data_IF_526147707238
#
_entry.id   IF_526147707238
#
_cell.length_a   1.000
_cell.length_b   1.000
_cell.length_c   1.000
_cell.angle_alpha   90.00
_cell.angle_beta   90.00
_cell.angle_gamma   90.00
#
_symmetry.space_group_name_H-M   'P 1'
#
loop_
_entity.id
_entity.type
_entity.pdbx_description
1 polymer ?
#
# COMPACT_ATOMS: atom_id res chain seq x y z
N UNK A 1 -9.04 -7.10 -12.40
CA UNK A 1 -8.68 -6.34 -14.29
C UNK A 1 -9.01 -7.44 -15.24
N UNK A 2 -8.98 -8.40 -15.94
CA UNK A 2 -9.94 -8.44 -16.73
C UNK A 2 -11.46 -8.65 -17.51
N UNK A 3 -12.02 -8.15 -16.09
CA UNK A 3 -13.56 -7.91 -16.38
C UNK A 3 -13.78 -7.22 -16.35
N UNK A 4 -12.56 -5.88 -16.05
CA UNK A 4 -12.91 -4.47 -16.31
C UNK A 4 -12.31 -3.85 -17.42
N UNK A 5 -11.96 -4.87 -18.45
CA UNK A 5 -10.95 -4.36 -19.29
C UNK A 5 -9.92 -3.56 -18.86
N UNK A 6 -9.32 -3.27 -18.03
CA UNK A 6 -8.32 -2.95 -17.59
C UNK A 6 -6.93 -3.32 -18.16
N UNK A 7 -5.46 -2.75 -18.21
CA UNK A 7 -4.61 -3.00 -18.70
C UNK A 7 -3.47 -2.92 -17.62
N UNK A 8 -2.93 -4.18 -16.71
CA UNK A 8 -1.85 -4.14 -15.20
C UNK A 8 -0.74 -4.08 -16.17
N UNK A 9 -0.01 -3.84 -15.36
CA UNK A 9 1.59 -3.19 -15.53
C UNK A 9 1.92 -3.92 -14.23
N UNK A 10 3.05 -4.47 -13.97
CA UNK A 10 4.15 -4.77 -12.93
C UNK A 10 5.84 -4.32 -13.36
N UNK A 11 5.87 -3.79 -12.56
CA UNK A 11 7.61 -3.14 -12.38
C UNK A 11 8.32 -2.96 -11.09
N UNK A 12 9.35 -3.40 -11.15
CA UNK A 12 10.33 -3.54 -9.98
C UNK A 12 11.66 -2.34 -10.29
N UNK A 13 12.15 -2.06 -9.39
CA UNK A 13 12.95 -0.76 -8.85
C UNK A 13 14.12 -1.39 -9.54
N UNK A 14 14.74 -2.22 -9.27
CA UNK A 14 15.88 -3.00 -9.16
C UNK A 14 16.44 -2.82 -8.27
N UNK A 15 16.52 -1.91 -7.06
CA UNK A 15 17.04 -1.66 -6.28
C UNK A 15 16.87 -3.33 -4.82
N UNK A 16 18.10 -3.17 -4.63
CA UNK A 16 17.83 -3.88 -3.24
C UNK A 16 16.89 -3.51 -1.95
N UNK A 17 16.35 -4.56 -1.59
CA UNK A 17 15.32 -4.49 -0.99
C UNK A 17 15.66 -3.60 0.48
N UNK A 18 14.74 -2.62 1.14
CA UNK A 18 14.54 -1.98 2.01
C UNK A 18 14.85 -0.20 1.98
N UNK A 19 14.50 -0.16 0.99
CA UNK A 19 14.51 1.36 0.89
C UNK A 19 13.08 1.53 0.21
N UNK A 20 12.01 1.46 0.33
CA UNK A 20 10.47 1.85 -0.40
C UNK A 20 10.53 3.60 -0.67
N UNK A 21 11.11 4.32 -0.39
CA UNK A 21 10.81 5.43 -1.03
C UNK A 21 11.26 5.92 -2.24
N UNK A 22 12.73 5.07 -2.33
CA UNK A 22 13.61 4.95 -3.62
C UNK A 22 13.16 4.03 -4.24
N UNK A 23 12.40 3.11 -4.34
CA UNK A 23 11.29 2.34 -5.29
C UNK A 23 10.51 2.47 -5.00
N UNK A 24 9.47 3.45 -4.77
CA UNK A 24 8.44 4.16 -5.06
C UNK A 24 8.92 5.30 -6.58
N UNK A 25 9.82 5.89 -5.99
CA UNK A 25 10.97 6.75 -6.85
C UNK A 25 10.90 6.18 -8.09
N UNK A 26 12.20 5.25 -8.06
CA UNK A 26 12.18 4.55 -9.43
C UNK A 26 11.35 3.46 -10.25
N UNK A 27 10.56 3.40 -9.66
CA UNK A 27 9.38 2.66 -10.32
C UNK A 27 8.98 2.91 -11.59
N UNK A 28 8.08 4.47 -11.18
CA UNK A 28 8.23 5.52 -11.81
C UNK A 28 9.10 5.76 -12.94
N UNK A 29 10.00 6.09 -13.06
CA UNK A 29 11.32 6.29 -14.15
C UNK A 29 11.19 4.65 -14.95
N UNK A 30 10.94 3.30 -14.31
CA UNK A 30 10.94 2.38 -14.86
C UNK A 30 9.09 2.12 -15.98
N UNK A 31 7.99 2.32 -14.71
CA UNK A 31 7.13 2.63 -15.40
C UNK A 31 7.09 3.41 -17.00
N UNK A 32 7.70 4.94 -16.71
CA UNK A 32 7.89 5.90 -18.31
C UNK A 32 8.80 4.85 -19.35
N UNK A 33 10.02 4.33 -18.86
CA UNK A 33 10.77 3.53 -19.92
C UNK A 33 10.00 2.80 -20.76
N UNK A 34 9.22 1.70 -19.62
CA UNK A 34 8.31 0.85 -20.54
C UNK A 34 7.28 0.66 -20.66
N UNK A 35 6.11 2.07 -20.59
CA UNK A 35 4.64 2.12 -20.97
C UNK A 35 4.50 3.27 -21.14
N UNK A 36 4.44 3.42 -21.96
CA UNK A 36 3.53 5.25 -22.45
C UNK A 36 2.42 5.58 -21.75
N UNK A 37 1.62 4.80 -21.44
CA UNK A 37 -0.01 5.09 -21.04
C UNK A 37 -0.19 4.45 -19.49
N UNK A 38 0.33 4.98 -18.23
CA UNK A 38 0.04 4.69 -17.07
C UNK A 38 -0.82 6.02 -16.76
N UNK A 39 -1.89 5.82 -16.43
CA UNK A 39 -2.96 6.91 -15.48
C UNK A 39 -3.13 6.28 -13.98
N UNK A 40 -3.09 5.19 -13.59
CA UNK A 40 -2.73 4.32 -12.26
C UNK A 40 -1.70 4.23 -11.99
N UNK A 41 -1.52 4.23 -10.57
CA UNK A 41 -0.68 3.43 -9.96
C UNK A 41 -1.07 2.85 -8.64
N UNK A 42 -0.57 1.34 -7.67
CA UNK A 42 -0.85 1.20 -7.57
C UNK A 42 0.24 0.82 -6.51
N UNK A 43 0.33 1.50 -4.95
CA UNK A 43 2.14 0.70 -4.32
C UNK A 43 1.53 0.13 -3.42
N UNK A 44 2.29 -0.98 -2.73
CA UNK A 44 2.01 -2.10 -1.77
C UNK A 44 2.12 -1.29 -0.30
N UNK A 45 2.79 0.29 -0.22
CA UNK A 45 3.73 0.86 0.92
C UNK A 45 3.31 2.49 0.89
N UNK A 46 2.37 3.52 1.87
CA UNK A 46 2.90 4.70 1.37
C UNK A 46 4.51 5.05 1.32
N UNK A 47 4.98 4.64 2.16
CA UNK A 47 6.54 5.01 1.73
C UNK A 47 7.12 5.12 0.21
N UNK A 48 6.12 4.21 -0.40
CA UNK A 48 6.31 3.78 -1.89
C UNK A 48 5.64 4.82 -2.74
N UNK A 49 4.29 5.39 -2.17
CA UNK A 49 3.46 6.47 -2.44
C UNK A 49 4.17 7.51 -2.75
N UNK A 50 5.18 7.96 -1.22
CA UNK A 50 5.57 9.34 -1.08
C UNK A 50 6.59 9.10 -2.18
N UNK A 51 7.73 8.41 -2.80
CA UNK A 51 8.20 8.31 -3.82
C UNK A 51 7.67 8.48 -5.42
N UNK A 52 6.62 7.61 -5.80
CA UNK A 52 6.08 7.68 -6.84
C UNK A 52 5.44 9.33 -7.14
N UNK A 53 4.64 9.99 -5.98
CA UNK A 53 4.24 11.35 -5.92
C UNK A 53 5.26 12.45 -6.00
N UNK A 54 6.65 11.99 -5.16
CA UNK A 54 7.70 12.89 -5.68
C UNK A 54 8.16 12.74 -7.39
N UNK A 55 8.24 11.49 -7.61
CA UNK A 55 8.91 11.60 -9.02
C UNK A 55 7.64 11.54 -10.28
N UNK A 56 6.90 11.73 -9.94
CA UNK A 56 5.11 12.46 -10.65
C UNK A 56 5.34 13.65 -10.82
N UNK A 57 5.68 14.23 -9.55
CA UNK A 57 5.61 15.98 -9.60
C UNK A 57 7.25 16.18 -10.37
N UNK A 58 8.46 15.63 -10.03
CA UNK A 58 9.34 16.32 -11.01
C UNK A 58 9.78 16.04 -11.87
N UNK A 59 8.33 15.02 -13.06
CA UNK A 59 8.05 15.08 -14.02
C UNK A 59 7.29 16.08 -14.65
N UNK A 60 6.29 16.85 -14.05
CA UNK A 60 5.38 17.66 -14.10
C UNK A 60 4.09 16.84 -14.55
N UNK A 61 4.04 15.61 -13.95
CA UNK A 61 2.70 14.78 -13.78
C UNK A 61 1.78 15.57 -13.01
N UNK A 62 0.21 15.50 -13.58
CA UNK A 62 -0.60 15.98 -12.44
C UNK A 62 -1.43 15.24 -11.76
N UNK A 63 -1.22 14.76 -10.30
CA UNK A 63 -1.97 14.19 -9.52
C UNK A 63 -3.26 14.58 -8.69
N UNK A 64 -4.44 13.74 -8.98
CA UNK A 64 -5.02 13.33 -9.88
C UNK A 64 -5.39 12.81 -11.14
N UNK A 65 -5.22 13.97 -11.78
CA UNK A 65 -5.69 14.24 -13.28
C UNK A 65 -5.34 13.35 -14.44
N UNK A 66 -3.63 13.50 -14.28
CA UNK A 66 -3.42 12.61 -15.09
C UNK A 66 -2.84 10.98 -14.59
N UNK A 67 -2.56 11.25 -13.54
CA UNK A 67 -2.01 9.72 -12.80
C UNK A 67 -2.58 9.67 -11.65
N UNK A 68 -3.51 9.03 -11.13
CA UNK A 68 -4.31 8.43 -9.66
C UNK A 68 -2.92 7.56 -8.71
N UNK A 69 -3.09 7.83 -7.68
CA UNK A 69 -2.15 7.01 -6.71
C UNK A 69 -2.74 6.17 -6.05
N UNK A 70 -2.59 5.41 -5.40
CA UNK A 70 -3.20 4.29 -4.40
C UNK A 70 -2.10 3.91 -3.31
N UNK A 71 -2.15 4.03 -2.03
CA UNK A 71 -1.69 2.98 -1.14
C UNK A 71 -2.35 1.52 -0.60
N UNK A 72 -1.43 0.73 -0.67
CA UNK A 72 -2.04 -1.08 -0.15
C UNK A 72 -1.42 -0.79 1.63
N UNK A 73 -1.74 0.05 2.09
CA UNK A 73 -1.74 -0.06 3.64
C UNK A 73 -2.35 0.99 4.41
N UNK A 74 -1.83 2.33 4.06
CA UNK A 74 -2.93 3.66 4.81
C UNK A 74 -2.08 4.52 6.36
N UNK A 75 -0.87 4.19 6.45
CA UNK A 75 -0.42 4.40 7.23
C UNK A 75 -0.91 6.65 7.52
N UNK A 76 -1.27 7.21 8.97
CA UNK A 76 -1.36 8.55 8.82
C UNK A 76 -0.61 9.32 7.98
N UNK A 77 0.91 9.44 7.72
CA UNK A 77 1.65 10.58 7.21
C UNK A 77 1.45 10.76 5.88
N UNK A 78 0.53 9.64 5.26
CA UNK A 78 -0.45 9.54 3.50
C UNK A 78 -1.47 10.50 3.76
N UNK A 79 -2.43 11.14 4.88
CA UNK A 79 -3.43 12.23 5.35
C UNK A 79 -2.35 13.46 5.47
N UNK A 80 -1.20 13.54 5.65
CA UNK A 80 -1.06 14.82 5.65
C UNK A 80 0.05 15.07 4.69
N UNK A 81 0.43 15.02 3.56
CA UNK A 81 1.04 15.19 2.80
C UNK A 81 0.43 16.13 1.24
N UNK A 82 1.10 17.18 0.92
CA UNK A 82 0.62 18.21 0.28
C UNK A 82 -0.57 17.97 -0.60
N UNK A 83 -0.48 16.45 -1.17
CA UNK A 83 -1.37 16.00 -1.69
C UNK A 83 -2.07 14.34 -0.69
N UNK A 84 -2.84 14.31 -0.51
CA UNK A 84 -3.18 13.77 0.77
C UNK A 84 -3.93 12.10 0.05
N UNK A 85 -3.02 10.70 0.36
CA UNK A 85 -3.02 9.79 -0.39
C UNK A 85 -3.91 9.14 -0.30
N UNK A 86 -4.71 8.45 -1.13
CA UNK A 86 -6.08 7.46 -1.53
C UNK A 86 -5.07 6.26 -1.25
N UNK A 87 -5.63 5.35 -0.23
CA UNK A 87 -5.33 4.47 0.59
C UNK A 87 -6.85 2.97 0.41
N UNK A 88 -6.12 2.24 0.53
CA UNK A 88 -6.55 0.94 1.07
C UNK A 88 -6.00 0.34 2.58
N UNK A 89 -6.82 1.04 3.41
CA UNK A 89 -6.03 0.91 5.01
C UNK A 89 -6.61 -0.79 5.52
N UNK A 90 -5.22 -0.85 6.07
CA UNK A 90 -5.31 -2.47 6.43
C UNK A 90 -5.48 -1.62 8.17
N UNK A 91 -6.70 -2.61 8.83
CA UNK A 91 -6.93 -2.51 10.45
C UNK A 91 -5.70 -3.11 11.20
N UNK A 92 -4.25 -2.78 10.99
CA UNK A 92 -3.23 -3.21 11.88
C UNK A 92 -3.78 -3.21 13.33
N UNK A 93 -3.80 -2.10 13.93
CA UNK A 93 -4.36 -1.98 15.30
C UNK A 93 -5.01 -3.02 15.77
N UNK A 94 -5.79 -3.78 15.00
CA UNK A 94 -6.76 -4.54 15.66
C UNK A 94 -6.26 -5.86 15.44
N UNK A 95 -5.46 -5.94 14.42
CA UNK A 95 -4.80 -7.46 13.92
C UNK A 95 -3.91 -7.40 14.90
N UNK A 96 -2.55 -6.47 15.42
CA UNK A 96 -1.70 -6.49 16.49
C UNK A 96 -2.20 -6.83 17.83
N UNK A 97 -3.61 -5.98 18.09
CA UNK A 97 -4.43 -6.56 19.64
C UNK A 97 -4.75 -7.95 19.54
N UNK A 98 -5.34 -8.40 18.49
CA UNK A 98 -6.26 -9.62 18.27
C UNK A 98 -5.10 -10.67 18.44
N UNK A 99 -3.56 -10.47 17.74
CA UNK A 99 -2.40 -11.37 17.84
C UNK A 99 -1.80 -11.44 19.57
N UNK A 100 -2.16 -9.89 19.78
CA UNK A 100 -1.41 -10.44 20.95
C UNK A 100 -2.10 -10.86 22.01
N UNK A 101 -3.97 -10.81 22.07
CA UNK A 101 -4.85 -11.56 22.46
C UNK A 101 -4.29 -13.24 22.86
N UNK A 102 -4.53 -13.27 21.62
CA UNK A 102 -4.41 -15.41 20.99
C UNK A 102 -2.74 -15.77 21.96
N UNK A 103 -1.77 -14.71 21.96
CA UNK A 103 -0.62 -15.18 22.50
C UNK A 103 -0.88 -15.55 23.96
N UNK A 104 -1.69 -14.92 24.71
CA UNK A 104 -2.19 -14.28 25.92
C UNK A 104 -3.04 -15.55 26.58
N UNK A 105 -3.84 -15.61 25.81
CA UNK A 105 -4.73 -16.82 25.71
C UNK A 105 -4.27 -18.41 25.51
N UNK A 106 -3.18 -18.30 25.11
CA UNK A 106 -2.06 -19.65 24.57
C UNK A 106 -1.46 -19.81 26.05
N UNK A 107 -0.95 -18.52 26.74
CA UNK A 107 0.10 -18.63 28.00
C UNK A 107 -1.02 -18.78 28.85
N UNK A 108 -1.87 -18.22 29.17
CA UNK A 108 -2.80 -18.82 30.53
C UNK A 108 -3.48 -19.96 30.37
N UNK A 109 -3.69 -20.39 28.79
CA UNK A 109 -4.07 -21.74 28.79
C UNK A 109 -3.51 -22.80 29.98
N UNK A 110 -4.07 -23.72 30.50
CA UNK A 110 -3.73 -24.73 31.29
C UNK A 110 -3.33 -26.12 29.52
N UNK A 111 -2.22 -27.12 29.96
CA UNK A 111 -1.67 -27.63 28.56
C UNK A 111 -2.77 -28.59 28.14
N UNK A 112 -3.79 -28.77 28.72
CA UNK A 112 -5.01 -29.66 28.04
C UNK A 112 -6.41 -28.59 27.79
N UNK A 113 -6.19 -27.42 27.98
CA UNK A 113 -7.25 -26.61 27.45
C UNK A 113 -6.70 -25.56 26.36
N UNK A 114 -5.57 -25.22 25.58
CA UNK A 114 -4.70 -24.61 25.04
C UNK A 114 -5.60 -24.50 23.74
N UNK A 115 -5.48 -23.32 23.24
CA UNK A 115 -6.58 -22.52 21.96
C UNK A 115 -6.03 -23.40 20.50
N UNK A 116 -6.91 -24.05 19.78
CA UNK A 116 -6.62 -24.33 18.84
C UNK A 116 -6.64 -23.09 17.59
N UNK A 117 -5.23 -23.70 16.33
CA UNK A 117 -5.10 -22.62 15.60
C UNK A 117 -6.24 -22.10 14.89
N UNK A 118 -6.03 -20.66 14.98
CA UNK A 118 -7.44 -19.87 14.31
C UNK A 118 -6.82 -19.19 13.24
N UNK A 119 -8.06 -18.92 12.43
CA UNK A 119 -8.05 -18.38 10.51
C UNK A 119 -8.82 -17.40 10.74
N UNK A 120 -7.94 -15.86 11.11
CA UNK A 120 -9.30 -14.74 11.11
C UNK A 120 -8.79 -14.16 10.02
N UNK A 121 -9.59 -13.30 9.33
CA UNK A 121 -9.88 -12.30 7.94
C UNK A 121 -10.06 -10.92 8.39
N UNK A 122 -9.61 -9.96 8.10
CA UNK A 122 -9.65 -8.95 8.25
C UNK A 122 -10.17 -8.10 7.27
N UNK A 123 -11.12 -7.39 7.04
CA UNK A 123 -11.44 -6.23 6.17
C UNK A 123 -10.58 -4.85 5.79
N UNK A 124 -10.40 -4.48 4.56
CA UNK A 124 -10.11 -3.36 4.71
C UNK A 124 -10.79 -2.46 3.83
N UNK A 125 -10.55 -1.08 4.17
CA UNK A 125 -11.28 -0.35 3.80
C UNK A 125 -10.67 1.04 2.64
N UNK A 126 -11.24 1.22 1.50
CA UNK A 126 -10.50 2.02 0.76
C UNK A 126 -11.40 3.15 1.46
N UNK A 127 -9.85 4.63 1.82
CA UNK A 127 -10.34 5.72 1.82
C UNK A 127 -9.72 6.52 0.73
N UNK A 128 -10.50 6.81 -0.12
CA UNK A 128 -10.65 7.92 -0.64
C UNK A 128 -10.14 9.70 -0.12
N UNK A 129 -8.91 10.18 -0.92
CA UNK A 129 -8.26 11.25 -0.39
C UNK A 129 -7.98 12.31 -1.90
N UNK A 130 -7.06 12.55 -2.23
CA UNK A 130 -6.86 13.42 -3.16
C UNK A 130 -6.00 13.35 -4.33
N UNK A 131 -5.66 11.90 -4.00
CA UNK A 131 -4.81 11.30 -5.20
C UNK A 131 -5.19 10.43 -6.04
N UNK A 132 -7.04 10.59 -5.81
CA UNK A 132 -8.13 9.81 -7.20
C UNK A 132 -9.11 10.60 -6.99
#
# INVERSE_FOLDING_TARGET
MKELSLKEYQVESGLPRGNYFKDGYKGVERLKEAFDEVDGIMVAADMQGIGVLRALKESGKKVPKEVKVISLTGHAIGGMLETAMTSMELPGREMGQRAADMILEDIEAADDEKPSVQHMVFGTKLIERETT
#
